data_IF_735016364508
#
_entry.id   IF_735016364508
#
_cell.length_a   1.000
_cell.length_b   1.000
_cell.length_c   1.000
_cell.angle_alpha   90.00
_cell.angle_beta   90.00
_cell.angle_gamma   90.00
#
_symmetry.space_group_name_H-M   'P 1'
#
loop_
_entity.id
_entity.type
_entity.pdbx_description
1 polymer ?
#
# COMPACT_ATOMS: atom_id res chain seq x y z
N UNK A 1 -1.57 -5.27 -22.23
CA UNK A 1 -0.14 -4.09 -21.37
C UNK A 1 -0.94 -3.03 -21.06
N UNK A 2 -0.67 -3.45 -19.40
CA UNK A 2 -1.12 -2.41 -18.30
C UNK A 2 -0.24 -1.17 -18.69
N UNK A 3 -0.75 -0.11 -18.26
CA UNK A 3 -0.27 1.43 -18.66
C UNK A 3 0.68 1.58 -18.15
N UNK A 4 2.02 1.88 -19.10
CA UNK A 4 3.52 2.51 -18.99
C UNK A 4 3.40 3.27 -17.37
N UNK A 5 1.90 3.82 -17.13
CA UNK A 5 1.93 4.64 -15.74
C UNK A 5 1.86 3.71 -14.65
N UNK A 6 1.03 2.92 -14.88
CA UNK A 6 1.07 1.49 -13.39
C UNK A 6 2.19 1.55 -12.73
N UNK A 7 2.86 1.29 -13.78
CA UNK A 7 4.45 0.35 -14.08
C UNK A 7 5.58 1.59 -12.96
N UNK A 8 4.85 2.96 -12.64
CA UNK A 8 5.83 4.15 -12.78
C UNK A 8 5.53 4.43 -10.99
N UNK A 9 4.40 4.82 -10.92
CA UNK A 9 3.87 4.84 -9.43
C UNK A 9 4.41 3.28 -8.45
N UNK A 10 4.14 2.58 -8.61
CA UNK A 10 5.26 0.94 -7.96
C UNK A 10 6.54 1.42 -7.72
N UNK A 11 7.26 1.86 -8.86
CA UNK A 11 8.76 2.22 -8.57
C UNK A 11 8.81 3.81 -7.75
N UNK A 12 7.70 4.34 -7.65
CA UNK A 12 7.77 5.51 -6.50
C UNK A 12 7.51 5.15 -4.91
N UNK A 13 6.67 3.89 -4.96
CA UNK A 13 6.41 3.79 -2.91
C UNK A 13 7.45 2.94 -2.43
N UNK A 14 8.11 2.03 -3.12
CA UNK A 14 9.87 1.72 -3.01
C UNK A 14 10.81 2.36 -2.82
N UNK A 15 10.78 3.48 -3.36
CA UNK A 15 11.74 4.52 -3.50
C UNK A 15 11.46 5.53 -1.93
N UNK A 16 10.39 5.63 -1.47
CA UNK A 16 10.33 6.24 -0.21
C UNK A 16 11.30 5.46 1.46
N UNK A 17 11.11 3.92 0.97
CA UNK A 17 12.25 3.06 1.25
C UNK A 17 13.55 3.59 1.88
N UNK A 18 13.87 4.89 0.73
CA UNK A 18 14.91 5.48 0.88
C UNK A 18 14.30 6.94 1.70
N UNK A 19 14.00 7.53 2.76
CA UNK A 19 15.01 8.42 3.03
C UNK A 19 15.57 8.08 4.61
N UNK A 20 15.58 6.90 5.08
CA UNK A 20 17.00 6.59 5.83
C UNK A 20 17.84 7.71 6.37
N UNK A 21 17.60 8.56 6.62
CA UNK A 21 18.67 9.77 7.01
C UNK A 21 17.88 10.85 8.43
N UNK A 22 17.10 9.85 9.34
CA UNK A 22 16.64 10.68 10.53
C UNK A 22 16.27 9.62 11.47
N UNK A 23 16.40 8.64 11.50
CA UNK A 23 16.11 7.32 12.25
C UNK A 23 16.35 7.18 13.53
N UNK A 24 15.37 7.28 14.54
CA UNK A 24 15.42 7.56 15.89
C UNK A 24 14.63 5.76 16.69
N UNK A 25 15.21 5.84 17.30
CA UNK A 25 15.06 4.06 17.84
C UNK A 25 13.29 4.00 17.95
N UNK A 26 12.65 3.30 17.31
CA UNK A 26 10.98 3.01 17.39
C UNK A 26 10.25 2.06 15.92
N UNK A 27 9.51 1.13 16.63
CA UNK A 27 9.02 0.08 15.77
C UNK A 27 7.42 0.49 15.61
N UNK A 28 6.87 0.13 14.30
CA UNK A 28 5.94 0.34 14.22
C UNK A 28 5.14 -0.80 14.42
N UNK A 29 3.81 -0.68 15.14
CA UNK A 29 2.92 -1.79 15.68
C UNK A 29 2.56 -2.38 14.71
N UNK A 30 2.68 -3.92 14.54
CA UNK A 30 2.20 -4.54 12.97
C UNK A 30 0.99 -5.56 13.88
N UNK A 31 -0.32 -5.70 13.72
CA UNK A 31 -1.44 -6.67 14.08
C UNK A 31 -0.79 -7.95 14.11
N UNK A 32 -1.20 -8.89 15.15
CA UNK A 32 -1.27 -10.17 15.21
C UNK A 32 -1.79 -10.96 14.62
N UNK A 33 -2.40 -10.62 13.53
CA UNK A 33 -3.03 -10.98 12.69
C UNK A 33 -2.36 -11.57 11.04
N UNK A 34 -2.23 -13.17 10.87
CA UNK A 34 -1.19 -13.05 9.76
C UNK A 34 -1.86 -13.01 8.70
N UNK A 35 -1.46 -12.68 7.44
CA UNK A 35 -1.05 -12.47 6.30
C UNK A 35 -0.35 -13.57 5.29
N UNK A 36 -1.14 -15.34 5.12
CA UNK A 36 -0.21 -15.82 3.97
C UNK A 36 -0.11 -15.05 2.60
N UNK A 37 0.76 -14.95 1.92
CA UNK A 37 0.53 -14.30 0.53
C UNK A 37 0.76 -15.38 -0.45
N UNK A 38 -0.49 -16.06 -0.87
CA UNK A 38 -0.14 -16.88 -2.13
C UNK A 38 -1.00 -16.50 -3.46
N UNK A 39 -0.55 -17.25 -4.65
CA UNK A 39 -1.46 -16.76 -6.17
C UNK A 39 -2.70 -17.12 -5.87
N UNK A 40 -3.61 -17.99 -5.21
CA UNK A 40 -5.13 -18.02 -5.38
C UNK A 40 -5.85 -16.50 -5.23
N UNK A 41 -5.21 -16.14 -3.44
CA UNK A 41 -5.73 -14.90 -3.21
C UNK A 41 -4.89 -13.64 -4.06
N UNK A 42 -4.32 -13.98 -4.17
CA UNK A 42 -3.68 -13.00 -5.66
C UNK A 42 -4.63 -12.62 -6.90
N UNK A 43 -5.12 -14.02 -7.44
CA UNK A 43 -5.89 -14.30 -8.37
C UNK A 43 -7.51 -13.62 -7.92
N UNK A 44 -7.85 -14.38 -7.03
CA UNK A 44 -9.36 -13.48 -5.95
C UNK A 44 -9.20 -12.03 -6.31
N UNK A 45 -8.34 -11.10 -5.62
CA UNK A 45 -8.08 -10.07 -5.56
C UNK A 45 -7.83 -8.99 -6.82
N UNK A 46 -7.19 -9.84 -7.88
CA UNK A 46 -7.29 -9.24 -9.41
C UNK A 46 -9.00 -9.27 -10.01
N UNK A 47 -9.44 -10.52 -10.11
CA UNK A 47 -10.27 -10.95 -10.74
C UNK A 47 -11.77 -9.25 -10.11
N UNK A 48 -11.48 -9.68 -8.62
CA UNK A 48 -12.21 -8.42 -7.75
C UNK A 48 -12.32 -7.04 -8.55
N UNK A 49 -10.61 -6.89 -8.74
CA UNK A 49 -10.42 -5.49 -9.02
C UNK A 49 -10.59 -5.17 -10.77
N UNK A 50 -10.73 -6.81 -11.31
CA UNK A 50 -11.11 -6.11 -13.19
C UNK A 50 -12.86 -6.43 -12.95
N UNK A 51 -13.47 -6.91 -11.47
CA UNK A 51 -14.68 -6.47 -11.74
C UNK A 51 -14.86 -5.20 -11.72
N UNK A 52 -14.42 -4.33 -10.40
CA UNK A 52 -14.64 -3.22 -10.07
C UNK A 52 -14.75 -2.23 -11.03
N UNK A 53 -13.80 -2.78 -12.42
CA UNK A 53 -13.99 -1.65 -13.46
C UNK A 53 -15.81 -1.49 -14.25
N UNK A 54 -16.47 -2.39 -13.38
CA UNK A 54 -17.89 -2.20 -14.20
C UNK A 54 -18.65 -1.86 -13.13
N UNK A 55 -18.33 -2.45 -12.02
CA UNK A 55 -19.26 -2.01 -11.17
C UNK A 55 -19.53 -0.81 -10.45
N UNK A 56 -18.04 -0.31 -10.62
CA UNK A 56 -17.64 0.62 -9.67
C UNK A 56 -17.09 0.47 -8.46
N UNK A 57 -17.15 -0.50 -7.72
CA UNK A 57 -16.80 -1.35 -6.77
C UNK A 57 -15.92 -2.08 -6.26
N UNK A 58 -15.22 -2.25 -5.10
CA UNK A 58 -14.12 -3.50 -4.80
C UNK A 58 -13.96 -3.70 -3.16
N UNK A 59 -14.56 -4.85 -3.25
CA UNK A 59 -14.00 -4.98 -1.76
C UNK A 59 -13.12 -6.42 -1.54
N UNK A 60 -12.01 -5.86 -0.95
CA UNK A 60 -10.94 -6.98 -0.63
C UNK A 60 -10.58 -7.32 0.51
N UNK A 61 -10.35 -8.54 0.72
CA UNK A 61 -9.84 -9.20 2.51
C UNK A 61 -8.66 -8.26 2.35
N UNK A 62 -7.92 -8.25 3.43
CA UNK A 62 -6.29 -8.39 3.90
C UNK A 62 -5.50 -9.64 3.18
N UNK A 63 -6.01 -10.32 2.88
CA UNK A 63 -5.67 -11.84 2.05
C UNK A 63 -5.32 -11.24 0.71
N UNK A 64 -6.37 -11.40 0.17
CA UNK A 64 -6.76 -10.98 -1.38
C UNK A 64 -5.85 -9.49 -1.68
N UNK A 65 -5.77 -8.57 -1.01
CA UNK A 65 -4.96 -7.06 -1.17
C UNK A 65 -3.64 -7.47 -0.97
N UNK A 66 -3.11 -8.15 -0.21
CA UNK A 66 -1.56 -8.19 0.19
C UNK A 66 -1.06 -9.24 -0.97
N UNK A 67 -1.81 -10.51 -1.18
CA UNK A 67 -1.48 -11.21 -2.19
C UNK A 67 -1.52 -10.47 -3.60
N UNK A 68 -2.77 -9.84 -3.96
CA UNK A 68 -2.45 -8.93 -5.42
C UNK A 68 -1.58 -8.30 -5.20
N UNK A 69 -0.98 -7.48 -4.29
CA UNK A 69 -0.21 -6.24 -4.38
C UNK A 69 1.40 -6.81 -4.33
N UNK A 70 1.63 -8.34 -3.83
CA UNK A 70 2.82 -8.87 -3.78
C UNK A 70 3.18 -9.37 -4.93
N UNK A 71 1.97 -9.91 -5.26
CA UNK A 71 2.62 -10.84 -6.88
C UNK A 71 2.37 -10.10 -7.95
N UNK A 72 1.87 -8.35 -8.10
CA UNK A 72 1.37 -7.69 -8.98
C UNK A 72 3.06 -6.79 -8.87
N UNK A 73 3.99 -6.65 -7.69
CA UNK A 73 4.99 -6.11 -8.10
C UNK A 73 6.23 -6.83 -8.09
N UNK A 74 6.10 -7.60 -7.57
CA UNK A 74 7.27 -8.87 -8.09
C UNK A 74 7.05 -9.28 -9.76
N UNK A 75 5.74 -9.72 -10.17
CA UNK A 75 5.61 -9.34 -11.48
C UNK A 75 6.01 -8.51 -12.36
N UNK A 76 5.85 -6.82 -11.45
CA UNK A 76 6.43 -6.03 -12.36
C UNK A 76 7.94 -5.74 -12.42
N UNK A 77 8.29 -5.76 -11.12
CA UNK A 77 10.11 -5.59 -10.49
C UNK A 77 10.79 -6.66 -11.62
N UNK A 78 10.44 -8.03 -11.42
CA UNK A 78 11.07 -8.98 -12.08
C UNK A 78 12.52 -9.57 -10.90
N UNK A 79 13.01 -10.32 -11.53
CA UNK A 79 13.85 -10.78 -10.47
C UNK A 79 14.79 -10.04 -9.98
N UNK A 80 14.85 -8.61 -10.11
CA UNK A 80 15.50 -7.12 -9.33
C UNK A 80 14.50 -6.91 -7.96
N UNK A 81 13.21 -7.22 -7.88
CA UNK A 81 12.57 -6.71 -6.67
C UNK A 81 13.15 -6.92 -5.50
N UNK A 82 13.72 -6.25 -4.86
CA UNK A 82 13.79 -6.15 -3.20
C UNK A 82 12.39 -6.33 -2.47
N UNK A 83 11.58 -7.08 -2.54
CA UNK A 83 10.15 -6.87 -2.17
C UNK A 83 10.12 -8.49 -2.43
N UNK A 84 9.92 -8.93 -1.44
CA UNK A 84 9.65 -10.67 -0.96
C UNK A 84 8.15 -10.70 -0.24
N UNK A 85 7.36 -9.39 0.39
CA UNK A 85 6.21 -9.59 0.72
C UNK A 85 6.05 -7.97 0.71
N UNK A 86 4.66 -7.84 0.20
CA UNK A 86 3.56 -6.31 0.85
C UNK A 86 2.55 -7.27 1.54
N UNK A 87 1.95 -7.51 3.12
CA UNK A 87 0.86 -7.54 4.21
C UNK A 87 0.69 -5.61 4.13
N UNK A 88 -0.80 -6.48 4.02
CA UNK A 88 -2.03 -4.90 4.33
C UNK A 88 -2.45 -5.01 5.69
N UNK A 89 -2.51 -4.39 6.69
CA UNK A 89 -4.02 -4.71 7.77
C UNK A 89 -4.78 -3.40 7.61
N UNK A 90 -5.55 -3.77 7.54
CA UNK A 90 -7.01 -2.54 8.13
C UNK A 90 -7.63 -2.74 8.88
N UNK A 91 -7.71 -1.38 9.55
CA UNK A 91 -8.31 -1.13 11.07
C UNK A 91 -9.28 -0.25 11.05
N UNK A 92 -10.23 0.17 11.44
CA UNK A 92 -11.43 1.08 11.21
C UNK A 92 -11.42 2.69 11.10
N UNK A 93 -11.74 3.74 11.23
CA UNK A 93 -11.52 4.89 10.53
C UNK A 93 -10.82 4.76 9.82
N UNK A 94 -10.19 4.02 8.24
CA UNK A 94 -9.46 3.99 7.47
C UNK A 94 -7.83 3.88 7.83
N UNK A 95 -7.75 3.15 8.81
CA UNK A 95 -6.53 3.06 9.53
C UNK A 95 -6.12 1.93 8.45
N UNK A 96 -4.00 1.97 8.45
CA UNK A 96 -3.66 0.99 7.47
C UNK A 96 -2.58 0.57 8.02
N UNK A 97 -1.97 -0.45 7.97
CA UNK A 97 -0.77 -1.01 8.21
C UNK A 97 -0.22 -1.39 7.34
N UNK A 98 0.92 -1.04 6.75
CA UNK A 98 1.94 -1.61 5.47
C UNK A 98 3.21 -2.65 6.25
N UNK A 99 2.97 -3.57 5.82
CA UNK A 99 4.69 -4.14 6.00
C UNK A 99 5.10 -4.58 4.75
N UNK A 100 6.44 -3.90 4.15
CA UNK A 100 7.28 -4.27 2.89
C UNK A 100 8.21 -5.51 3.52
N UNK A 101 8.47 -6.89 3.47
CA UNK A 101 9.10 -7.64 3.08
C UNK A 101 10.32 -7.63 2.20
N UNK A 102 11.51 -7.29 2.87
CA UNK A 102 12.78 -7.89 1.83
C UNK A 102 13.95 -8.60 2.64
N UNK A 103 14.89 -8.56 1.42
CA UNK A 103 15.50 -9.74 1.35
C UNK A 103 16.52 -9.87 2.95
N UNK A 104 16.89 -11.23 3.00
CA UNK A 104 17.64 -11.19 4.43
C UNK A 104 16.63 -10.95 5.43
N UNK A 105 14.85 -11.36 5.22
CA UNK A 105 14.70 -11.09 6.54
C UNK A 105 13.88 -9.85 7.40
N UNK A 106 14.92 -9.00 6.51
CA UNK A 106 14.35 -7.68 6.82
C UNK A 106 12.82 -6.79 6.62
N UNK A 107 12.37 -6.09 7.21
CA UNK A 107 11.02 -5.42 6.77
C UNK A 107 11.25 -3.53 6.86
N UNK A 108 10.14 -3.16 6.33
CA UNK A 108 9.99 -1.71 6.23
C UNK A 108 8.39 -1.47 6.92
N UNK A 109 8.10 -0.82 7.40
CA UNK A 109 6.83 -0.65 8.10
C UNK A 109 6.32 0.61 8.21
N UNK A 110 4.86 0.92 7.81
CA UNK A 110 3.83 2.11 7.52
C UNK A 110 2.96 2.26 8.23
N UNK A 111 2.34 3.14 9.22
CA UNK A 111 0.90 2.95 9.68
C UNK A 111 0.50 4.42 9.13
N UNK A 112 -0.69 4.17 9.17
CA UNK A 112 -1.35 5.50 8.74
C UNK A 112 -3.35 5.40 8.39
N UNK A 113 -3.37 6.89 7.65
CA UNK A 113 -4.86 6.48 7.04
C UNK A 113 -4.35 6.49 5.85
N UNK A 114 -5.91 6.16 5.24
CA UNK A 114 -6.02 6.23 3.70
C UNK A 114 -7.08 7.08 3.60
N UNK A 115 -7.26 8.24 2.90
CA UNK A 115 -8.70 9.17 2.62
C UNK A 115 -8.61 9.56 1.31
N UNK A 116 -9.94 10.27 0.79
CA UNK A 116 -10.11 10.73 -0.41
C UNK A 116 -10.60 11.88 -0.20
N UNK A 117 -9.64 13.11 -0.76
CA UNK A 117 -9.56 14.41 -0.61
C UNK A 117 -10.21 15.07 -2.27
N UNK A 118 -10.82 15.54 -2.54
CA UNK A 118 -10.91 16.35 -4.17
C UNK A 118 -10.86 15.16 -4.89
N UNK A 119 -11.39 13.87 -5.00
CA UNK A 119 -11.50 12.58 -5.40
C UNK A 119 -9.82 11.85 -5.77
N UNK A 120 -9.05 12.58 -5.15
CA UNK A 120 -7.72 12.19 -5.28
C UNK A 120 -7.61 11.18 -3.78
N UNK A 121 -6.64 9.97 -3.68
CA UNK A 121 -6.31 9.43 -2.80
C UNK A 121 -5.11 10.00 -2.27
N UNK A 122 -5.24 10.34 -0.67
CA UNK A 122 -4.30 10.03 -0.16
C UNK A 122 -3.96 9.56 1.22
N UNK A 123 -3.06 9.49 1.65
CA UNK A 123 -2.78 8.90 2.79
C UNK A 123 -1.85 9.98 3.50
N UNK A 124 -2.27 10.35 5.08
CA UNK A 124 -1.96 10.63 6.07
C UNK A 124 -0.48 9.39 6.97
N UNK A 125 0.52 9.81 7.35
CA UNK A 125 1.37 8.64 7.61
C UNK A 125 1.33 9.07 9.10
N UNK A 126 1.00 8.14 10.52
CA UNK A 126 1.30 8.32 11.48
C UNK A 126 2.66 7.64 12.12
N UNK A 127 3.47 6.50 11.49
CA UNK A 127 4.32 6.10 11.41
C UNK A 127 5.16 5.45 10.50
N UNK A 128 6.47 5.38 10.39
CA UNK A 128 7.20 4.86 9.18
C UNK A 128 8.76 4.32 10.09
N UNK A 129 9.02 2.89 9.98
CA UNK A 129 9.87 2.57 10.02
C UNK A 129 10.62 1.55 9.38
N UNK A 130 12.10 1.25 9.36
CA UNK A 130 12.84 0.12 8.42
C UNK A 130 13.76 -0.63 9.61
N UNK A 131 14.25 -1.85 9.42
CA UNK A 131 15.15 -2.45 10.40
C UNK A 131 14.90 -2.03 11.98
N UNK A 132 14.02 -1.58 12.59
CA UNK A 132 13.67 -1.09 14.16
C UNK A 132 14.32 0.05 13.96
N UNK A 133 14.33 1.17 12.81
CA UNK A 133 14.61 2.40 13.20
C UNK A 133 13.31 3.21 12.41
N UNK A 134 12.71 4.29 13.40
CA UNK A 134 11.30 5.16 12.65
C UNK A 134 11.86 6.14 12.16
N UNK A 135 11.11 6.63 11.54
CA UNK A 135 10.74 8.23 10.76
C UNK A 135 10.22 8.99 11.54
N UNK A 136 10.43 10.00 12.00
CA UNK A 136 9.66 10.60 12.90
C UNK A 136 9.82 12.18 12.51
N UNK A 137 8.46 13.31 12.92
CA UNK A 137 9.24 14.61 12.42
C UNK A 137 8.76 15.29 10.85
N UNK A 138 9.71 16.30 10.57
CA UNK A 138 9.74 16.24 9.23
C UNK A 138 9.78 15.82 8.03
N UNK A 139 10.79 14.36 8.66
CA UNK A 139 10.82 13.22 7.65
C UNK A 139 9.92 12.39 7.28
N UNK A 140 8.66 12.59 8.01
CA UNK A 140 7.46 11.69 8.08
C UNK A 140 6.76 12.72 6.62
N UNK A 141 6.70 13.81 7.13
CA UNK A 141 5.73 14.83 6.27
C UNK A 141 6.64 14.83 4.23
N UNK A 142 7.86 14.55 4.74
CA UNK A 142 8.62 14.23 3.06
C UNK A 142 8.38 12.57 2.46
N UNK A 143 8.05 11.64 3.69
CA UNK A 143 7.53 10.76 2.72
C UNK A 143 6.06 11.14 2.04
N UNK A 144 5.00 11.26 3.32
CA UNK A 144 3.83 11.93 2.74
C UNK A 144 3.45 12.35 1.65
N UNK A 145 4.03 13.17 1.73
CA UNK A 145 3.97 14.39 0.13
C UNK A 145 4.50 13.79 -0.67
N UNK A 146 5.66 12.74 -0.87
CA UNK A 146 6.22 12.13 -2.12
C UNK A 146 4.95 11.09 -2.30
N UNK A 147 4.02 10.18 -1.38
CA UNK A 147 3.45 9.20 -1.65
C UNK A 147 2.09 9.90 -2.12
N UNK A 148 1.77 11.25 -1.38
CA UNK A 148 0.56 11.67 -2.24
C UNK A 148 0.61 12.38 -3.54
N UNK A 149 1.45 12.55 -3.72
CA UNK A 149 2.20 13.21 -5.43
C UNK A 149 2.12 11.79 -6.23
N UNK A 150 2.18 11.19 -5.97
CA UNK A 150 2.69 9.77 -6.97
C UNK A 150 0.92 9.57 -6.87
N UNK A 151 0.34 9.74 -6.09
CA UNK A 151 -1.70 9.44 -5.82
C UNK A 151 -2.18 10.29 -6.80
N UNK A 152 -1.43 11.26 -6.81
CA UNK A 152 -2.04 12.76 -7.66
C UNK A 152 -2.04 12.33 -8.81
N UNK A 153 -2.04 11.28 -10.19
CA UNK A 153 -1.89 10.96 -11.36
C UNK A 153 -3.23 11.16 -11.93
N UNK A 154 -3.48 12.11 -12.13
CA UNK A 154 -5.08 12.41 -13.51
C UNK A 154 -4.93 11.00 -14.19
N UNK A 155 -4.68 9.91 -14.39
CA UNK A 155 -4.17 8.99 -15.14
C UNK A 155 -4.85 7.60 -14.09
N UNK A 156 -5.08 7.77 -13.00
CA UNK A 156 -5.57 6.82 -11.91
C UNK A 156 -6.99 6.91 -11.50
N UNK A 157 -8.36 6.24 -11.70
CA UNK A 157 -9.27 6.47 -11.70
C UNK A 157 -9.87 7.57 -10.70
N UNK A 158 -10.89 8.30 -11.23
CA UNK A 158 -11.62 9.37 -9.89
C UNK A 158 -12.59 8.02 -9.02
N UNK A 159 -11.39 8.08 -7.52
CA UNK A 159 -12.02 7.36 -6.40
C UNK A 159 -12.97 8.29 -5.42
N UNK A 160 -14.04 7.40 -5.31
CA UNK A 160 -14.84 8.51 -4.61
C UNK A 160 -14.67 8.44 -3.40
N UNK A 161 -14.70 7.39 -2.72
CA UNK A 161 -14.63 6.89 -1.48
C UNK A 161 -13.65 5.32 -0.68
N UNK A 162 -13.17 5.48 0.33
CA UNK A 162 -12.66 4.53 0.77
C UNK A 162 -13.19 3.96 2.25
N UNK A 163 -13.02 3.02 2.33
CA UNK A 163 -14.00 2.32 3.79
C UNK A 163 -12.30 1.93 3.84
N UNK A 164 -12.53 1.22 5.19
CA UNK A 164 -11.64 0.23 5.87
C UNK A 164 -12.52 -0.22 7.10
N UNK A 165 -12.55 -1.57 7.43
CA UNK A 165 -12.73 -2.68 8.49
C UNK A 165 -11.88 -3.08 8.92
N UNK A 166 -12.23 -3.78 10.14
CA UNK A 166 -10.56 -4.97 10.78
C UNK A 166 -11.00 -5.88 9.55
N UNK A 167 -9.86 -5.88 8.56
CA UNK A 167 -9.61 -7.21 7.88
C UNK A 167 -10.26 -6.77 5.97
N UNK A 168 -10.82 -5.99 6.33
CA UNK A 168 -11.35 -5.26 4.34
C UNK A 168 -11.02 -4.06 4.05
N UNK A 169 -10.94 -3.93 2.55
CA UNK A 169 -11.12 -2.12 2.10
C UNK A 169 -11.95 -2.74 1.19
N UNK A 170 -12.76 -1.49 1.51
CA UNK A 170 -13.71 -1.38 0.38
C UNK A 170 -12.92 0.30 -0.72
N UNK A 171 -13.16 0.26 -1.61
CA UNK A 171 -12.96 0.97 -2.91
C UNK A 171 -14.25 1.38 -3.48
N UNK A 172 -15.03 2.54 -3.58
CA UNK A 172 -15.63 3.00 -4.32
C UNK A 172 -15.43 3.96 -5.58
N UNK A 173 -15.52 3.96 -7.01
CA UNK A 173 -15.26 4.57 -7.80
C UNK A 173 -16.17 5.66 -8.69
N UNK A 174 -16.23 6.78 -8.74
CA UNK A 174 -17.12 7.81 -9.11
C UNK A 174 -16.86 7.01 -11.31
N UNK A 175 -18.13 7.10 -11.40
CA UNK A 175 -18.62 6.58 -12.75
C UNK A 175 -19.00 7.75 -13.57
#
# INVERSE_FOLDING_TARGET
MISRKSLLVTVVLVFVLAVLAGCTAGTVEVPDREIDINMDDAMAGQAKGMQALSTGEVTWTEAEFSSFITELLQQNLGSSSPITSVKAWFEDDNGVVFQVGLPGGMTADLSGKIMVEDHIIQVELDSASAMGMSAAGSILNVIQGAINRALNDPSMGVLVNVETAPGEITLSYGM
#
